data_IF_904659334577
#
_entry.id   IF_904659334577
#
_cell.length_a   1.000
_cell.length_b   1.000
_cell.length_c   1.000
_cell.angle_alpha   90.00
_cell.angle_beta   90.00
_cell.angle_gamma   90.00
#
_symmetry.space_group_name_H-M   'P 1'
#
loop_
_entity.id
_entity.type
_entity.pdbx_description
1 polymer ?
#
# COMPACT_ATOMS: atom_id res chain seq x y z
N UNK A 1 -13.20 15.43 -23.27
CA UNK A 1 -14.45 15.39 -24.25
C UNK A 1 -14.94 14.18 -24.35
N UNK A 2 -14.02 13.15 -25.24
CA UNK A 2 -14.11 12.50 -26.36
C UNK A 2 -14.51 11.02 -25.19
N UNK A 3 -14.20 10.82 -24.17
CA UNK A 3 -14.45 9.62 -23.32
C UNK A 3 -15.96 9.62 -22.29
N UNK A 4 -16.13 10.91 -22.45
CA UNK A 4 -17.65 11.19 -21.76
C UNK A 4 -19.00 10.72 -23.01
N UNK A 5 -18.49 11.19 -24.35
CA UNK A 5 -19.57 10.77 -25.49
C UNK A 5 -19.24 9.36 -25.37
N UNK A 6 -18.21 8.91 -25.62
CA UNK A 6 -17.72 7.14 -25.98
C UNK A 6 -18.74 6.64 -24.53
N UNK A 7 -19.24 7.12 -23.56
CA UNK A 7 -19.62 6.60 -22.40
C UNK A 7 -21.47 6.90 -22.90
N UNK A 8 -21.75 7.79 -23.28
CA UNK A 8 -23.18 8.32 -23.44
C UNK A 8 -23.63 7.15 -24.69
N UNK A 9 -22.69 7.24 -25.80
CA UNK A 9 -23.28 6.26 -26.84
C UNK A 9 -23.45 4.88 -26.19
N UNK A 10 -22.68 4.42 -25.56
CA UNK A 10 -22.85 3.08 -25.37
C UNK A 10 -23.56 2.63 -24.32
N UNK A 11 -23.93 3.46 -23.53
CA UNK A 11 -25.00 3.55 -22.32
C UNK A 11 -26.52 3.70 -23.42
N UNK A 12 -26.77 4.42 -24.85
CA UNK A 12 -28.21 4.46 -25.11
C UNK A 12 -28.70 2.89 -25.88
N UNK A 13 -27.41 2.50 -26.17
CA UNK A 13 -27.75 0.78 -26.92
C UNK A 13 -28.04 -0.50 -25.97
N UNK A 14 -27.97 -0.32 -24.59
CA UNK A 14 -28.20 -0.86 -23.58
C UNK A 14 -29.46 -1.34 -23.69
N UNK A 15 -30.59 -2.60 -23.45
CA UNK A 15 -31.27 -3.14 -23.04
C UNK A 15 -31.85 -2.80 -21.75
N UNK A 16 -33.49 -1.97 -21.81
CA UNK A 16 -34.06 -1.56 -20.74
C UNK A 16 -33.85 -2.58 -19.51
N UNK A 17 -33.84 -3.70 -19.63
CA UNK A 17 -33.83 -4.81 -18.22
C UNK A 17 -32.20 -5.03 -17.83
N UNK A 18 -31.03 -3.96 -17.85
CA UNK A 18 -30.16 -4.28 -17.34
C UNK A 18 -29.96 -2.61 -16.61
N UNK A 19 -31.06 -1.86 -16.88
CA UNK A 19 -30.61 -0.63 -16.18
C UNK A 19 -31.49 -0.70 -15.04
N UNK A 20 -32.11 -1.66 -14.70
CA UNK A 20 -33.25 -1.68 -13.69
C UNK A 20 -33.08 -2.58 -12.46
N UNK A 21 -32.47 -3.60 -12.85
CA UNK A 21 -31.01 -4.46 -11.79
C UNK A 21 -29.95 -3.47 -11.15
N UNK A 22 -29.67 -2.50 -11.37
CA UNK A 22 -28.59 -1.37 -11.08
C UNK A 22 -29.03 0.04 -10.66
N UNK A 23 -29.00 0.13 -9.43
CA UNK A 23 -29.31 1.54 -8.66
C UNK A 23 -28.11 2.22 -9.37
N UNK A 24 -29.32 3.45 -10.07
CA UNK A 24 -28.39 4.57 -11.12
C UNK A 24 -27.08 5.39 -10.24
N UNK A 25 -27.33 5.46 -8.89
CA UNK A 25 -26.17 6.12 -7.97
C UNK A 25 -25.15 5.24 -8.05
N UNK A 26 -24.93 3.94 -7.90
CA UNK A 26 -23.79 3.06 -7.80
C UNK A 26 -22.98 3.69 -9.08
N UNK A 27 -23.45 3.21 -10.19
CA UNK A 27 -22.58 3.27 -11.66
C UNK A 27 -21.87 4.29 -11.60
N UNK A 28 -22.21 5.84 -11.10
CA UNK A 28 -22.16 6.78 -11.45
C UNK A 28 -20.70 6.97 -10.44
N UNK A 29 -20.71 6.71 -8.86
CA UNK A 29 -19.84 6.75 -8.55
C UNK A 29 -18.51 6.12 -8.56
N UNK A 30 -19.40 4.83 -8.92
CA UNK A 30 -18.01 3.69 -9.56
C UNK A 30 -17.04 4.10 -10.57
N UNK A 31 -17.47 4.52 -11.38
CA UNK A 31 -17.23 5.09 -12.97
C UNK A 31 -16.82 6.47 -12.36
N UNK A 32 -16.61 7.39 -11.76
CA UNK A 32 -16.08 8.71 -11.18
C UNK A 32 -14.96 8.20 -10.71
N UNK A 33 -15.46 7.28 -9.57
CA UNK A 33 -13.68 6.47 -8.56
C UNK A 33 -12.62 6.34 -9.06
N UNK A 34 -13.31 5.05 -10.58
CA UNK A 34 -12.33 4.61 -11.10
C UNK A 34 -11.98 5.13 -11.89
N UNK A 35 -12.49 6.03 -13.04
CA UNK A 35 -11.83 7.83 -13.82
C UNK A 35 -10.70 8.82 -13.09
N UNK A 36 -11.41 8.94 -11.70
CA UNK A 36 -10.20 9.47 -11.37
C UNK A 36 -8.99 8.40 -10.27
N UNK A 37 -8.77 7.84 -10.25
CA UNK A 37 -8.23 6.58 -9.87
C UNK A 37 -7.10 5.99 -11.41
N UNK A 38 -7.59 5.89 -12.28
CA UNK A 38 -7.19 6.09 -14.08
C UNK A 38 -6.28 7.32 -14.48
N UNK A 39 -7.01 8.43 -14.15
CA UNK A 39 -6.44 9.64 -14.70
C UNK A 39 -5.60 9.70 -13.03
N UNK A 40 -5.33 9.94 -12.11
CA UNK A 40 -4.08 9.47 -11.03
C UNK A 40 -3.22 8.50 -11.63
N UNK A 41 -3.59 7.37 -11.60
CA UNK A 41 -2.38 6.21 -12.29
C UNK A 41 -1.97 6.62 -13.33
N UNK A 42 -2.39 7.04 -14.26
CA UNK A 42 -1.28 7.53 -15.28
C UNK A 42 -0.89 9.11 -15.94
N UNK A 43 -1.50 9.89 -14.77
CA UNK A 43 -0.62 10.81 -14.32
C UNK A 43 0.19 11.02 -13.33
N UNK A 44 0.62 9.88 -12.79
CA UNK A 44 1.54 10.22 -11.46
C UNK A 44 2.13 9.15 -11.41
N UNK A 45 1.50 7.68 -11.16
CA UNK A 45 1.78 6.44 -11.10
C UNK A 45 3.08 6.11 -12.07
N UNK A 46 2.24 6.07 -13.47
CA UNK A 46 3.00 5.49 -14.76
C UNK A 46 4.59 6.42 -14.42
N UNK A 47 4.37 7.63 -14.76
CA UNK A 47 5.89 8.98 -15.01
C UNK A 47 7.12 8.59 -13.19
N UNK A 48 6.05 8.60 -12.51
CA UNK A 48 6.82 7.98 -11.43
C UNK A 48 7.64 6.44 -11.02
N UNK A 49 6.62 5.81 -11.48
CA UNK A 49 7.10 4.08 -11.87
C UNK A 49 8.65 4.24 -12.92
N UNK A 50 8.22 4.63 -13.62
CA UNK A 50 8.98 5.03 -14.83
C UNK A 50 10.64 5.73 -14.17
N UNK A 51 10.35 6.40 -13.96
CA UNK A 51 11.66 7.63 -13.05
C UNK A 51 12.21 6.78 -12.03
N UNK A 52 11.77 5.76 -10.88
CA UNK A 52 12.17 5.07 -10.55
C UNK A 52 12.65 3.85 -10.46
N UNK A 53 12.37 3.40 -11.52
CA UNK A 53 12.89 2.33 -12.14
C UNK A 53 14.52 2.67 -13.36
N UNK A 54 14.09 3.57 -14.03
CA UNK A 54 15.39 4.50 -14.46
C UNK A 54 16.51 4.86 -13.52
N UNK A 55 15.93 6.02 -12.61
CA UNK A 55 17.18 5.90 -11.57
C UNK A 55 17.91 4.83 -10.85
N UNK A 56 16.86 3.50 -10.60
CA UNK A 56 17.58 2.23 -9.84
C UNK A 56 18.39 1.58 -10.95
N UNK A 57 18.30 1.96 -12.41
CA UNK A 57 19.01 1.32 -13.18
C UNK A 57 20.41 1.86 -13.57
N UNK A 58 20.00 3.03 -13.25
CA UNK A 58 21.39 3.78 -13.50
C UNK A 58 22.17 4.42 -12.41
N UNK A 59 20.85 3.90 -11.16
CA UNK A 59 22.43 4.19 -9.89
C UNK A 59 23.28 2.59 -9.43
N UNK A 60 22.36 1.93 -10.00
CA UNK A 60 23.19 0.69 -10.07
C UNK A 60 24.12 -0.07 -10.83
N UNK A 61 23.94 0.89 -12.21
CA UNK A 61 24.49 0.70 -12.84
C UNK A 61 26.35 1.36 -12.48
N UNK A 62 25.72 2.45 -11.94
CA UNK A 62 26.93 3.86 -11.57
C UNK A 62 27.75 3.12 -10.14
N UNK A 63 26.64 2.44 -9.68
CA UNK A 63 27.45 1.79 -8.47
C UNK A 63 28.49 0.65 -8.67
N UNK A 64 27.76 -0.63 -10.00
CA UNK A 64 28.65 -1.35 -10.36
C UNK A 64 30.18 -0.53 -10.78
N UNK A 65 30.10 0.14 -11.49
CA UNK A 65 31.09 0.76 -12.47
C UNK A 65 32.62 1.47 -11.33
N UNK A 66 31.68 1.80 -9.96
CA UNK A 66 32.43 2.12 -8.86
C UNK A 66 33.73 1.71 -8.51
N UNK A 67 32.91 -0.02 -8.04
CA UNK A 67 33.69 -1.02 -7.91
C UNK A 67 32.65 -2.21 -7.22
N UNK A 68 33.22 -3.26 -7.97
CA UNK A 68 31.97 -4.02 -7.34
C UNK A 68 32.29 -4.64 -5.71
N UNK A 69 32.95 -4.23 -5.38
CA UNK A 69 33.44 -4.44 -3.45
C UNK A 69 32.36 -3.63 -2.56
N UNK A 70 32.26 -2.47 -2.91
CA UNK A 70 31.52 -1.55 -2.65
C UNK A 70 29.76 -1.66 -3.00
N UNK A 71 29.78 -2.11 -3.73
CA UNK A 71 27.71 -2.70 -3.87
C UNK A 71 27.38 -3.59 -3.08
N UNK A 72 28.32 -4.95 -2.61
CA UNK A 72 28.27 -5.70 -1.87
C UNK A 72 26.89 -6.02 -1.17
N UNK A 73 27.12 -4.64 0.06
CA UNK A 73 25.78 -4.02 1.14
C UNK A 73 24.40 -4.15 0.15
N UNK A 74 24.79 -3.58 -0.74
CA UNK A 74 23.14 -3.29 -1.74
C UNK A 74 22.76 -4.93 -1.76
N UNK A 75 23.53 -5.85 -2.56
CA UNK A 75 22.89 -6.79 -2.92
C UNK A 75 22.36 -7.58 -1.52
N UNK A 76 22.21 -7.39 -0.03
CA UNK A 76 21.88 -8.00 0.84
C UNK A 76 20.55 -7.06 0.67
N UNK A 77 20.29 -5.98 0.54
CA UNK A 77 19.04 -5.51 0.62
C UNK A 77 17.79 -5.60 0.17
N UNK A 78 17.93 -5.56 -1.12
CA UNK A 78 17.39 -6.20 -2.08
C UNK A 78 16.09 -7.21 -1.56
N UNK A 79 17.27 -8.12 -1.25
CA UNK A 79 16.25 -9.41 -1.10
C UNK A 79 15.21 -9.49 0.07
N UNK A 80 15.93 -8.29 0.53
CA UNK A 80 15.38 -8.33 2.26
C UNK A 80 14.31 -7.50 2.10
N UNK A 81 14.08 -6.54 1.27
CA UNK A 81 13.52 -5.71 0.96
C UNK A 81 12.09 -6.42 0.06
N UNK A 82 12.40 -7.35 -0.95
CA UNK A 82 11.86 -7.88 -1.92
C UNK A 82 10.82 -8.94 -0.84
N UNK A 83 11.50 -9.92 -0.14
CA UNK A 83 11.47 -11.12 1.09
C UNK A 83 10.18 -10.27 1.92
N UNK A 84 10.57 -9.16 2.67
CA UNK A 84 9.87 -8.12 3.43
C UNK A 84 8.69 -7.77 3.12
N UNK A 85 8.32 -7.03 1.57
CA UNK A 85 7.51 -6.87 0.91
C UNK A 85 6.30 -7.74 0.13
N UNK A 86 7.08 -8.85 -0.23
CA UNK A 86 6.27 -10.31 -0.31
C UNK A 86 5.42 -10.44 0.94
N UNK A 87 6.00 -11.36 1.90
CA UNK A 87 5.19 -11.31 2.88
C UNK A 87 4.59 -10.51 3.37
N UNK A 88 4.73 -9.39 3.12
CA UNK A 88 3.40 -7.74 3.38
C UNK A 88 2.45 -8.32 3.04
N UNK A 89 2.44 -8.42 1.43
CA UNK A 89 1.84 -8.22 0.13
C UNK A 89 0.89 -9.65 0.49
N UNK A 90 1.18 -10.70 0.79
CA UNK A 90 0.80 -12.29 1.11
C UNK A 90 -0.54 -12.01 2.02
N UNK A 91 -0.37 -11.19 3.21
CA UNK A 91 -0.78 -11.22 4.26
C UNK A 91 -1.97 -9.75 4.41
N UNK A 92 -1.77 -8.74 3.41
CA UNK A 92 -2.28 -7.74 4.09
C UNK A 92 -3.44 -8.29 3.25
N UNK A 93 -3.98 -8.61 2.14
CA UNK A 93 -4.93 -8.74 1.44
C UNK A 93 -6.00 -9.55 2.12
N UNK A 94 -5.99 -10.58 3.17
CA UNK A 94 -6.61 -11.46 3.82
C UNK A 94 -6.86 -10.05 5.06
N UNK A 95 -6.17 -9.68 5.45
CA UNK A 95 -6.61 -9.04 6.80
C UNK A 95 -6.92 -7.81 6.11
N UNK A 96 -6.87 -6.74 5.19
CA UNK A 96 -7.53 -5.66 4.88
C UNK A 96 -9.04 -6.63 4.35
N UNK A 97 -8.78 -7.54 4.13
CA UNK A 97 -10.95 -7.81 3.62
C UNK A 97 -11.19 -8.24 4.93
N UNK A 98 -10.70 -8.81 5.61
CA UNK A 98 -11.51 -9.13 7.42
C UNK A 98 -11.92 -7.44 8.01
N UNK A 99 -10.66 -6.63 8.17
CA UNK A 99 -10.98 -5.09 8.51
C UNK A 99 -12.45 -4.65 8.03
N UNK A 100 -12.31 -4.65 6.21
CA UNK A 100 -13.48 -4.19 5.53
C UNK A 100 -14.65 -4.87 6.13
N UNK A 101 -15.04 -6.66 6.36
CA UNK A 101 -15.98 -6.95 6.78
C UNK A 101 -16.58 -7.08 8.14
N UNK A 102 -15.65 -6.78 8.80
CA UNK A 102 -16.16 -5.91 10.11
C UNK A 102 -16.43 -4.63 10.36
N UNK A 103 -16.34 -3.42 9.67
CA UNK A 103 -17.11 -2.04 9.72
C UNK A 103 -17.75 -2.07 8.79
N UNK A 104 -18.47 -3.34 7.76
CA UNK A 104 -19.69 -3.08 7.28
C UNK A 104 -21.00 -4.18 8.53
N UNK A 105 -19.98 -4.83 9.36
CA UNK A 105 -21.54 -5.59 9.97
C UNK A 105 -21.46 -4.58 11.26
N UNK A 106 -20.20 -3.70 11.50
CA UNK A 106 -20.80 -2.67 12.62
C UNK A 106 -21.91 -1.67 12.00
N UNK A 107 -21.53 -1.23 10.32
CA UNK A 107 -22.32 -0.82 10.08
C UNK A 107 -23.71 -0.97 9.77
N UNK A 108 -24.06 -2.15 9.45
CA UNK A 108 -25.60 -3.43 9.13
C UNK A 108 -25.85 -3.04 10.95
N UNK A 109 -25.44 -3.31 11.98
CA UNK A 109 -25.83 -3.03 13.33
C UNK A 109 -26.84 -1.88 13.39
N UNK A 110 -25.52 -0.97 13.55
CA UNK A 110 -25.73 0.72 13.60
C UNK A 110 -27.24 0.95 12.59
N UNK A 111 -27.18 0.70 11.60
CA UNK A 111 -27.97 1.05 10.46
C UNK A 111 -29.87 0.53 11.40
N UNK A 112 -29.25 -0.69 11.60
CA UNK A 112 -30.65 -1.43 11.95
C UNK A 112 -31.27 -0.82 13.68
N UNK A 113 -30.25 -0.54 14.31
CA UNK A 113 -30.68 -0.15 15.72
C UNK A 113 -30.90 1.54 15.82
N UNK A 114 -30.26 2.57 14.88
CA UNK A 114 -30.27 3.55 15.09
C UNK A 114 -31.84 4.21 14.78
N UNK A 115 -32.41 3.24 13.53
CA UNK A 115 -34.00 3.68 13.11
C UNK A 115 -35.10 3.27 14.22
N UNK A 116 -34.49 2.07 14.50
CA UNK A 116 -35.39 0.92 15.37
C UNK A 116 -35.30 1.48 16.94
N UNK A 117 -34.55 2.68 17.15
CA UNK A 117 -34.01 3.28 18.87
C UNK A 117 -35.77 3.29 19.46
N UNK A 118 -36.35 4.15 19.25
CA UNK A 118 -37.85 3.49 19.91
C UNK A 118 -38.47 1.99 19.95
N UNK A 119 -38.25 1.57 19.00
CA UNK A 119 -39.03 -0.12 19.24
C UNK A 119 -38.10 -1.03 19.85
N UNK A 120 -36.96 -0.70 20.37
CA UNK A 120 -35.64 -1.09 20.93
C UNK A 120 -36.02 -0.83 22.36
N UNK A 121 -36.55 0.34 22.81
CA UNK A 121 -36.70 0.66 24.03
C UNK A 121 -38.21 -0.08 24.81
N UNK A 122 -39.22 0.68 23.24
CA UNK A 122 -40.28 0.08 24.15
C UNK A 122 -40.12 -1.54 24.34
N UNK A 123 -39.89 -1.80 23.68
CA UNK A 123 -39.66 -4.36 24.09
C UNK A 123 -38.56 -4.38 24.81
N UNK A 124 -37.41 -3.27 25.64
CA UNK A 124 -36.68 -3.23 26.64
C UNK A 124 -35.37 -4.05 25.61
N UNK A 125 -35.29 -4.14 24.54
CA UNK A 125 -34.05 -4.99 24.11
C UNK A 125 -32.73 -4.70 24.14
N UNK A 126 -32.49 -3.20 24.55
CA UNK A 126 -31.42 -2.41 25.01
C UNK A 126 -30.27 -3.15 24.88
N UNK A 127 -30.14 -3.65 26.07
CA UNK A 127 -29.09 -5.06 26.33
C UNK A 127 -28.45 -5.62 25.75
N UNK A 128 -29.76 -6.59 24.82
CA UNK A 128 -29.52 -7.42 23.58
C UNK A 128 -28.52 -6.65 22.63
N UNK A 129 -29.14 -5.88 22.11
CA UNK A 129 -28.25 -4.83 20.82
C UNK A 129 -27.15 -4.03 21.25
N UNK A 130 -26.82 -3.82 22.60
CA UNK A 130 -25.63 -3.65 22.79
C UNK A 130 -25.15 -4.53 22.90
N UNK A 131 -25.44 -5.66 23.29
CA UNK A 131 -24.03 -6.82 23.29
C UNK A 131 -23.34 -7.29 21.83
N UNK A 132 -24.71 -7.06 20.52
CA UNK A 132 -24.07 -7.16 19.47
C UNK A 132 -23.26 -6.34 19.01
N UNK A 133 -23.71 -4.96 19.29
CA UNK A 133 -22.39 -3.63 18.77
C UNK A 133 -21.32 -4.54 19.75
N UNK A 134 -21.12 -4.60 20.95
CA UNK A 134 -19.81 -4.63 21.59
C UNK A 134 -19.08 -5.79 21.03
N UNK A 135 -19.35 -6.53 20.41
CA UNK A 135 -19.23 -7.87 19.68
C UNK A 135 -18.35 -7.05 18.05
N UNK A 136 -19.31 -6.37 17.86
CA UNK A 136 -18.89 -6.27 16.39
C UNK A 136 -17.46 -4.73 16.37
N UNK A 137 -17.74 -4.36 17.14
CA UNK A 137 -16.90 -3.31 17.75
C UNK A 137 -14.91 -4.17 17.75
N UNK A 138 -15.36 -5.13 18.81
CA UNK A 138 -14.21 -6.09 19.21
C UNK A 138 -13.86 -6.62 17.90
N UNK A 139 -14.37 -7.26 17.10
CA UNK A 139 -14.22 -7.71 15.99
C UNK A 139 -13.21 -6.74 14.64
N UNK A 140 -14.04 -5.57 14.82
CA UNK A 140 -13.28 -4.48 13.89
C UNK A 140 -11.94 -3.91 14.74
N UNK A 141 -12.18 -3.90 15.89
CA UNK A 141 -10.26 -3.39 16.88
C UNK A 141 -9.60 -4.49 16.27
N UNK A 142 -10.08 -5.89 16.99
CA UNK A 142 -9.10 -6.73 16.72
C UNK A 142 -8.32 -6.83 14.60
N UNK A 143 -9.22 -6.93 14.27
CA UNK A 143 -8.61 -6.55 12.74
C UNK A 143 -7.83 -5.20 12.32
N UNK A 144 -8.65 -4.36 13.16
CA UNK A 144 -7.82 -2.81 12.79
C UNK A 144 -6.29 -3.28 13.50
N UNK A 145 -6.16 -3.91 14.38
CA UNK A 145 -4.92 -3.86 15.43
C UNK A 145 -4.07 -4.82 14.74
N UNK A 146 -4.64 -5.69 13.89
CA UNK A 146 -4.16 -7.24 12.85
C UNK A 146 -3.46 -6.18 11.98
N UNK A 147 -4.20 -5.50 11.66
CA UNK A 147 -3.70 -4.65 9.81
C UNK A 147 -2.81 -3.55 10.27
N UNK A 148 -2.49 -2.86 11.61
CA UNK A 148 -1.54 -2.11 11.82
C UNK A 148 -0.70 -2.80 12.35
N UNK A 149 -0.38 -3.88 13.11
CA UNK A 149 0.59 -5.02 13.34
C UNK A 149 1.64 -5.32 11.66
N UNK A 150 1.14 -5.37 11.13
CA UNK A 150 1.17 -6.01 9.90
C UNK A 150 1.71 -4.76 9.17
N UNK A 151 1.18 -3.37 8.71
CA UNK A 151 1.68 -2.57 8.27
C UNK A 151 3.32 -2.12 9.55
N UNK A 152 2.99 -1.90 10.74
CA UNK A 152 4.44 -1.30 11.27
C UNK A 152 5.29 -2.38 11.08
N UNK A 153 4.69 -3.90 11.10
CA UNK A 153 6.54 -4.66 10.89
C UNK A 153 6.61 -4.63 9.81
N UNK A 154 6.31 -4.67 8.53
CA UNK A 154 6.73 -3.89 7.77
C UNK A 154 7.32 -2.71 7.29
N UNK A 155 6.75 -1.51 7.77
CA UNK A 155 7.69 -0.73 7.68
C UNK A 155 8.45 -0.54 8.90
N UNK A 156 8.81 -0.63 9.87
CA UNK A 156 10.25 -0.98 10.49
C UNK A 156 11.73 -2.06 9.47
N UNK A 157 10.61 -2.71 8.92
CA UNK A 157 11.73 -3.49 7.63
C UNK A 157 12.29 -2.34 6.57
N UNK A 158 11.13 -2.05 5.92
CA UNK A 158 11.39 -0.87 5.30
C UNK A 158 12.48 0.45 5.66
N UNK A 159 12.39 0.94 7.41
CA UNK A 159 12.96 1.54 7.84
C UNK A 159 14.62 1.16 8.08
N UNK A 160 14.83 -0.19 8.64
CA UNK A 160 15.90 -0.42 8.70
C UNK A 160 16.55 -0.80 7.10
N UNK A 161 16.36 -1.02 5.67
CA UNK A 161 16.60 -1.07 4.44
C UNK A 161 17.49 0.43 4.19
N UNK A 162 16.68 1.58 4.86
CA UNK A 162 16.97 3.12 4.69
C UNK A 162 18.57 3.15 5.56
N UNK A 163 18.82 2.57 6.50
CA UNK A 163 19.84 2.62 7.34
C UNK A 163 20.93 1.56 7.26
N UNK A 164 20.83 0.89 7.08
CA UNK A 164 21.89 -0.31 7.11
C UNK A 164 22.32 -0.59 5.77
N UNK A 165 22.11 0.18 5.03
CA UNK A 165 23.30 -0.40 3.63
C UNK A 165 23.92 0.57 3.50
N UNK A 166 23.56 1.85 3.68
CA UNK A 166 24.50 3.26 4.25
C UNK A 166 25.59 2.97 5.05
N UNK A 167 25.26 2.43 6.43
CA UNK A 167 26.11 1.86 7.38
C UNK A 167 27.02 1.09 7.00
N UNK A 168 26.59 -0.27 6.24
CA UNK A 168 27.39 -1.57 5.96
C UNK A 168 28.60 -0.61 4.82
N UNK A 169 28.10 0.15 3.88
CA UNK A 169 28.89 0.45 2.87
C UNK A 169 29.67 1.37 3.54
N UNK A 170 29.32 2.14 4.00
CA UNK A 170 30.33 3.26 4.83
C UNK A 170 31.90 2.19 5.88
N UNK A 171 31.15 1.56 6.25
CA UNK A 171 32.08 0.35 7.19
C UNK A 171 32.95 -0.33 5.83
N UNK A 172 32.47 -1.00 5.22
CA UNK A 172 33.11 -2.02 3.83
C UNK A 172 34.08 -1.48 3.60
N UNK A 173 33.60 0.47 2.91
CA UNK A 173 34.27 0.98 1.99
C UNK A 173 35.52 1.47 2.85
N UNK A 174 35.45 2.28 4.34
CA UNK A 174 35.93 2.60 4.94
C UNK A 174 37.34 1.36 5.14
N UNK A 175 37.31 0.36 5.61
CA UNK A 175 38.22 -0.62 5.34
C UNK A 175 38.88 -0.67 3.88
N UNK A 176 38.14 -1.06 2.87
CA UNK A 176 38.95 -0.98 1.81
C UNK A 176 39.57 0.22 1.26
N UNK A 177 39.53 1.28 2.48
CA UNK A 177 40.17 2.62 1.79
C UNK A 177 41.70 2.59 2.96
N UNK A 178 41.14 2.06 3.95
CA UNK A 178 42.41 1.76 4.82
C UNK A 178 43.43 0.77 4.24
N UNK A 179 43.11 0.26 3.69
CA UNK A 179 44.02 -0.98 2.77
C UNK A 179 44.45 -0.31 1.73
N UNK A 180 43.84 1.07 1.61
CA UNK A 180 44.48 0.80 0.00
C UNK A 180 43.75 0.55 -1.38
N UNK A 181 42.72 0.33 -1.18
CA UNK A 181 41.90 -1.00 -2.05
C UNK A 181 40.93 0.24 -3.00
N UNK A 182 40.95 1.07 -2.13
CA UNK A 182 40.02 2.02 -2.38
C UNK A 182 40.30 3.13 -2.06
N UNK A 183 39.80 4.35 -3.12
CA UNK A 183 39.66 6.05 -3.34
C UNK A 183 38.58 6.71 -1.82
N UNK A 184 39.17 8.23 -1.25
CA UNK A 184 37.81 8.33 -0.60
C UNK A 184 36.68 8.57 -1.17
N UNK A 185 37.07 8.91 -2.50
CA UNK A 185 36.03 9.58 -3.41
C UNK A 185 35.06 8.33 -3.89
N UNK A 186 35.47 7.03 -3.43
CA UNK A 186 34.90 5.73 -4.53
C UNK A 186 33.91 5.22 -3.35
N UNK A 187 34.16 5.62 -2.25
CA UNK A 187 33.64 5.55 -0.70
C UNK A 187 32.41 6.08 -0.53
N UNK A 188 32.96 7.37 -0.87
CA UNK A 188 31.47 8.85 -1.14
C UNK A 188 30.72 8.16 -2.35
N UNK A 189 30.56 8.63 -2.77
CA UNK A 189 30.25 7.94 -4.46
C UNK A 189 29.20 7.14 -4.17
N UNK A 190 30.05 5.36 -3.89
CA UNK A 190 29.32 4.40 -3.38
C UNK A 190 27.81 4.51 -2.43
N UNK A 191 28.40 5.10 -1.26
CA UNK A 191 27.13 5.62 0.09
C UNK A 191 26.14 6.57 -0.69
N UNK A 192 26.80 7.46 -1.76
CA UNK A 192 25.49 8.33 -2.32
C UNK A 192 24.76 7.50 -3.07
N UNK A 193 25.53 6.32 -4.03
CA UNK A 193 24.42 5.71 -4.76
C UNK A 193 23.32 4.38 -4.15
N UNK A 194 24.05 4.35 -3.11
CA UNK A 194 23.40 3.17 -1.91
C UNK A 194 22.65 4.20 -1.29
N UNK A 195 22.26 5.03 -1.36
CA UNK A 195 20.78 6.28 -0.74
C UNK A 195 20.59 6.85 -1.46
N UNK A 196 20.69 6.99 -3.23
CA UNK A 196 19.89 7.11 -3.81
C UNK A 196 19.09 6.18 -4.59
N UNK A 197 19.41 4.63 -4.05
CA UNK A 197 18.97 3.49 -4.42
C UNK A 197 17.33 2.98 -4.03
N UNK A 198 17.87 3.42 -2.30
CA UNK A 198 17.01 3.36 -1.44
C UNK A 198 15.60 4.52 -1.68
#
# INVERSE_FOLDING_TARGET
>A
AEVREDFVDRVAGLPLSTVEDAEPGDLVTRASRDTDALTNTVRYAVPETLIAVLTCLFTFGALLLNGPLAALPSFVVIPMLWAGTRWYLRRSGTSYRRLGASYVALGDTLAETVPGARTVEALGLRAARRRVLDSDLREAYEAERHAMWLRSSWYLLVEFSYVVPVVATLAVGGLLHANGHATLGQVVAATLYVRQLI
#
